data_IF_422897017219
#
_entry.id   IF_422897017219
#
_cell.length_a   1.000
_cell.length_b   1.000
_cell.length_c   1.000
_cell.angle_alpha   90.00
_cell.angle_beta   90.00
_cell.angle_gamma   90.00
#
_symmetry.space_group_name_H-M   'P 1'
#
loop_
_entity.id
_entity.type
_entity.pdbx_description
1 polymer ?
#
# COMPACT_ATOMS: atom_id res chain seq x y z
N UNK A 1 -34.35 15.78 -24.26
CA UNK A 1 -33.85 15.95 -23.07
C UNK A 1 -32.10 16.25 -23.25
N UNK A 2 -31.42 17.02 -22.52
CA UNK A 2 -30.27 17.80 -23.08
C UNK A 2 -29.00 16.85 -22.40
N UNK A 3 -27.87 16.68 -22.70
CA UNK A 3 -26.47 15.74 -21.81
C UNK A 3 -26.25 16.05 -20.65
N UNK A 4 -26.59 17.28 -20.17
CA UNK A 4 -26.46 17.83 -19.12
C UNK A 4 -27.39 16.90 -17.56
N UNK A 5 -28.77 17.27 -18.25
CA UNK A 5 -29.83 16.51 -17.37
C UNK A 5 -29.62 14.80 -17.53
N UNK A 6 -28.95 14.36 -18.60
CA UNK A 6 -29.13 12.73 -18.22
C UNK A 6 -27.57 12.66 -16.75
N UNK A 7 -27.08 13.48 -17.45
CA UNK A 7 -25.58 13.59 -16.16
C UNK A 7 -26.00 13.59 -14.98
N UNK A 8 -26.76 14.45 -14.90
CA UNK A 8 -27.91 14.83 -13.05
C UNK A 8 -28.55 13.55 -12.65
N UNK A 9 -29.03 12.77 -14.01
CA UNK A 9 -29.86 11.77 -13.21
C UNK A 9 -29.15 10.53 -12.89
N UNK A 10 -27.68 9.82 -13.83
CA UNK A 10 -26.80 9.15 -13.57
C UNK A 10 -26.08 9.07 -11.87
N UNK A 11 -25.95 10.42 -11.62
CA UNK A 11 -25.50 10.74 -10.53
C UNK A 11 -26.42 10.59 -9.11
N UNK A 12 -27.98 11.02 -9.60
CA UNK A 12 -29.05 10.77 -8.37
C UNK A 12 -29.36 9.53 -8.28
N UNK A 13 -29.67 8.54 -9.25
CA UNK A 13 -29.56 6.90 -9.24
C UNK A 13 -28.50 5.94 -8.73
N UNK A 14 -27.22 6.32 -9.10
CA UNK A 14 -26.06 5.66 -8.40
C UNK A 14 -25.93 6.31 -6.68
N UNK A 15 -26.76 7.10 -6.13
CA UNK A 15 -26.41 8.24 -5.24
C UNK A 15 -26.75 7.54 -3.82
N UNK A 16 -27.75 6.28 -3.78
CA UNK A 16 -28.90 5.91 -2.50
C UNK A 16 -28.84 5.01 -2.25
N UNK A 17 -27.83 3.79 -2.20
CA UNK A 17 -27.56 2.70 -1.15
C UNK A 17 -26.51 3.72 0.09
N UNK A 18 -26.95 4.11 0.77
CA UNK A 18 -26.41 4.58 2.25
C UNK A 18 -26.42 3.36 2.82
N UNK A 19 -25.13 2.94 3.27
CA UNK A 19 -24.64 1.92 4.32
C UNK A 19 -25.49 2.80 5.82
N UNK A 20 -26.68 1.93 6.07
CA UNK A 20 -27.42 2.62 7.09
C UNK A 20 -26.98 2.28 7.96
N UNK A 21 -25.97 1.53 8.64
CA UNK A 21 -24.81 1.26 9.03
C UNK A 21 -23.64 0.85 9.11
N UNK A 22 -22.72 1.10 9.90
CA UNK A 22 -21.38 0.81 9.90
C UNK A 22 -20.74 -0.11 11.27
N UNK A 23 -20.71 -1.22 10.82
CA UNK A 23 -20.22 -1.64 11.94
C UNK A 23 -18.88 -1.73 13.18
N UNK A 24 -18.92 -1.06 14.25
CA UNK A 24 -18.36 -0.39 15.07
C UNK A 24 -16.58 -0.66 14.81
N UNK A 25 -16.16 -1.60 14.64
CA UNK A 25 -14.64 -1.86 14.44
C UNK A 25 -14.54 -1.72 12.80
N UNK A 26 -15.05 -1.82 12.06
CA UNK A 26 -14.57 -1.46 10.51
C UNK A 26 -13.97 -0.34 10.33
N UNK A 27 -12.85 -0.89 9.20
CA UNK A 27 -11.34 0.18 8.78
C UNK A 27 -12.57 0.76 7.87
N UNK A 28 -11.85 2.07 7.43
CA UNK A 28 -12.45 2.83 6.41
C UNK A 28 -12.24 2.44 5.43
N UNK A 29 -11.54 1.33 4.72
CA UNK A 29 -11.14 1.22 3.79
C UNK A 29 -12.38 -0.47 3.05
N UNK A 30 -12.89 -1.17 4.31
CA UNK A 30 -13.55 -2.03 4.34
C UNK A 30 -15.38 -1.19 4.20
N UNK A 31 -15.56 -0.02 4.37
CA UNK A 31 -16.83 0.72 4.40
C UNK A 31 -16.60 1.13 3.32
N UNK A 32 -15.25 1.40 2.25
CA UNK A 32 -15.47 2.14 1.48
C UNK A 32 -15.36 1.14 0.38
N UNK A 33 -14.80 -0.13 0.50
CA UNK A 33 -15.52 -1.54 -0.48
C UNK A 33 -16.48 -2.04 -0.41
N UNK A 34 -17.40 -1.86 0.64
CA UNK A 34 -19.01 -2.21 0.88
C UNK A 34 -20.18 -1.24 0.19
N UNK A 35 -19.31 0.19 0.12
CA UNK A 35 -20.11 1.54 -0.99
C UNK A 35 -19.91 1.01 -2.17
N UNK A 36 -18.56 0.77 -2.68
CA UNK A 36 -18.56 0.15 -4.00
C UNK A 36 -19.33 -0.65 -4.75
N UNK A 37 -18.98 -2.23 -3.89
CA UNK A 37 -20.25 -3.10 -3.95
C UNK A 37 -21.82 -3.02 -4.09
N UNK A 38 -21.85 -2.12 -3.31
CA UNK A 38 -23.79 -1.34 -2.84
C UNK A 38 -23.76 -0.72 -4.53
N UNK A 39 -22.97 0.44 -4.90
CA UNK A 39 -23.05 0.94 -6.08
C UNK A 39 -23.00 -0.01 -7.39
N UNK A 40 -22.06 -0.88 -7.27
CA UNK A 40 -22.25 -1.94 -8.55
C UNK A 40 -23.44 -2.71 -8.25
N UNK A 41 -23.59 -3.09 -7.21
CA UNK A 41 -25.16 -4.08 -7.56
C UNK A 41 -26.44 -2.70 -7.35
N UNK A 42 -26.44 -1.79 -7.62
CA UNK A 42 -27.41 -0.70 -7.42
C UNK A 42 -27.63 -0.77 -9.55
N UNK A 43 -26.41 -0.62 -9.75
CA UNK A 43 -26.35 -0.25 -11.56
C UNK A 43 -26.45 -1.51 -12.00
N UNK A 44 -26.47 -2.75 -11.55
CA UNK A 44 -27.64 -4.21 -12.10
C UNK A 44 -26.57 -4.18 -13.82
N UNK A 45 -25.77 -4.48 -13.35
CA UNK A 45 -24.33 -4.60 -14.25
C UNK A 45 -23.90 -5.63 -14.16
N UNK A 46 -24.02 -6.95 -14.37
CA UNK A 46 -23.59 -8.41 -14.11
C UNK A 46 -21.92 -8.38 -15.05
N UNK A 47 -21.88 -7.84 -16.07
CA UNK A 47 -20.25 -8.13 -16.64
C UNK A 47 -19.81 -6.63 -17.28
N UNK A 48 -18.73 -6.96 -16.92
CA UNK A 48 -17.88 -5.23 -17.62
C UNK A 48 -17.27 -5.32 -18.00
N UNK A 49 -15.86 -5.21 -19.47
CA UNK A 49 -14.58 -5.04 -19.40
C UNK A 49 -13.83 -4.09 -18.50
N UNK A 50 -12.75 -4.88 -18.15
CA UNK A 50 -11.63 -4.47 -17.74
C UNK A 50 -10.97 -2.87 -18.07
N UNK A 51 -11.24 -2.03 -16.77
CA UNK A 51 -10.85 0.04 -16.94
C UNK A 51 -9.47 -0.39 -17.83
N UNK A 52 -9.91 0.65 -18.98
CA UNK A 52 -8.48 0.96 -19.88
C UNK A 52 -8.35 -0.22 -20.91
N UNK A 53 -8.92 -1.29 -20.90
CA UNK A 53 -9.24 -2.15 -22.16
C UNK A 53 -9.67 -1.55 -22.98
N UNK A 54 -9.48 -1.99 -24.36
CA UNK A 54 -10.05 -1.65 -25.64
C UNK A 54 -11.24 -1.42 -25.30
N UNK A 55 -11.82 -2.90 -25.10
CA UNK A 55 -13.42 -2.98 -24.91
C UNK A 55 -13.78 -1.94 -24.42
N UNK A 56 -13.45 -1.49 -22.91
CA UNK A 56 -13.95 -0.52 -21.96
C UNK A 56 -13.69 0.81 -23.01
N UNK A 57 -12.69 1.54 -23.73
CA UNK A 57 -12.78 2.34 -24.44
C UNK A 57 -13.51 2.72 -25.56
N UNK A 58 -14.27 1.34 -26.31
CA UNK A 58 -15.27 1.47 -27.20
C UNK A 58 -16.64 1.81 -26.17
N UNK A 59 -16.59 1.56 -25.16
CA UNK A 59 -18.14 1.66 -24.47
C UNK A 59 -18.56 3.14 -24.48
N UNK A 60 -19.79 3.60 -24.37
CA UNK A 60 -20.20 5.14 -24.56
C UNK A 60 -20.38 5.33 -23.23
N UNK A 61 -19.51 6.94 -23.42
CA UNK A 61 -19.56 7.09 -21.57
C UNK A 61 -20.76 7.58 -20.82
N UNK A 62 -21.74 7.16 -21.57
CA UNK A 62 -22.99 7.19 -19.98
C UNK A 62 -23.82 5.18 -19.90
N UNK A 63 -22.73 4.19 -20.58
CA UNK A 63 -23.17 3.28 -20.15
C UNK A 63 -22.36 2.99 -18.92
N UNK A 64 -23.35 2.46 -18.27
CA UNK A 64 -23.01 1.66 -16.79
C UNK A 64 -21.73 1.16 -16.53
N UNK A 65 -21.46 0.12 -17.31
CA UNK A 65 -20.53 -0.73 -17.33
C UNK A 65 -18.95 0.55 -17.43
N UNK A 66 -18.86 1.29 -17.90
CA UNK A 66 -18.43 2.31 -17.83
C UNK A 66 -17.73 3.04 -16.27
N UNK A 67 -18.58 2.98 -15.22
CA UNK A 67 -18.63 3.41 -14.07
C UNK A 67 -18.07 2.60 -12.98
N UNK A 68 -19.06 1.30 -13.55
CA UNK A 68 -18.55 -0.47 -12.56
C UNK A 68 -16.93 -0.39 -12.93
N UNK A 69 -16.61 -0.59 -14.16
CA UNK A 69 -14.83 -0.65 -14.46
C UNK A 69 -14.02 0.44 -13.43
N UNK A 70 -14.56 1.38 -13.70
CA UNK A 70 -14.03 2.21 -12.81
C UNK A 70 -13.59 2.22 -11.56
N UNK A 71 -14.81 1.50 -10.71
CA UNK A 71 -14.94 1.70 -9.74
C UNK A 71 -14.29 0.28 -9.07
N UNK A 72 -14.19 -0.76 -9.98
CA UNK A 72 -13.38 -1.91 -9.56
C UNK A 72 -11.86 -1.51 -10.31
N UNK A 73 -11.42 -0.62 -10.69
CA UNK A 73 -9.87 -0.35 -10.78
C UNK A 73 -9.44 0.35 -9.95
N UNK A 74 -10.52 1.37 -9.10
CA UNK A 74 -10.15 2.26 -7.88
C UNK A 74 -9.57 1.61 -6.71
N UNK A 75 -10.73 0.38 -6.55
CA UNK A 75 -10.67 -0.52 -5.32
C UNK A 75 -9.60 -1.13 -4.95
N UNK A 76 -9.14 -2.15 -6.64
CA UNK A 76 -8.03 -3.20 -7.02
C UNK A 76 -6.51 -2.01 -6.63
N UNK A 77 -6.68 -0.48 -7.15
CA UNK A 77 -5.65 0.23 -6.70
C UNK A 77 -5.52 0.83 -5.39
N UNK A 78 -6.65 1.05 -4.29
CA UNK A 78 -6.68 1.38 -3.13
C UNK A 78 -5.88 0.21 -2.06
N UNK A 79 -6.41 -1.62 -2.64
CA UNK A 79 -6.04 -2.79 -2.22
C UNK A 79 -4.39 -2.71 -2.23
N UNK A 80 -3.77 -2.99 -3.76
CA UNK A 80 -2.44 -2.49 -4.13
C UNK A 80 -1.62 -1.14 -2.98
N UNK A 81 -2.60 -0.58 -2.91
CA UNK A 81 -1.40 0.53 -2.43
C UNK A 81 -1.40 0.40 -0.45
N UNK A 82 -2.78 -0.30 0.30
CA UNK A 82 -2.46 -0.79 1.11
C UNK A 82 -1.13 -2.32 1.35
N UNK A 83 -1.33 -3.49 0.45
CA UNK A 83 -0.62 -4.35 0.13
C UNK A 83 0.96 -3.77 0.49
N UNK A 84 1.67 -2.66 -0.70
CA UNK A 84 2.52 -1.94 -0.66
C UNK A 84 3.01 -1.66 0.77
N UNK A 85 2.36 -1.01 1.59
CA UNK A 85 2.69 -0.72 2.90
C UNK A 85 2.55 -1.82 4.16
N UNK A 86 1.90 -2.35 3.62
CA UNK A 86 2.01 -4.14 4.47
C UNK A 86 3.50 -4.57 4.20
N UNK A 87 3.48 -4.88 2.79
CA UNK A 87 5.32 -5.71 2.33
C UNK A 87 6.22 -4.78 3.15
N UNK A 88 6.50 -3.21 2.58
CA UNK A 88 7.11 -2.48 3.25
C UNK A 88 7.59 -2.36 4.63
N UNK A 89 6.34 -2.73 5.90
CA UNK A 89 6.44 -2.54 7.35
C UNK A 89 7.23 -3.78 7.25
N UNK A 90 6.75 -5.07 7.23
CA UNK A 90 7.50 -6.33 6.93
C UNK A 90 8.75 -6.04 7.19
N UNK A 91 9.34 -5.84 5.31
CA UNK A 91 10.84 -5.40 5.18
C UNK A 91 10.85 -5.07 6.20
N UNK A 92 10.85 -4.28 6.89
CA UNK A 92 11.66 -3.10 7.69
C UNK A 92 11.89 -4.26 9.12
N UNK A 93 10.75 -4.85 9.32
CA UNK A 93 11.07 -5.73 10.74
C UNK A 93 12.16 -6.75 10.57
N UNK A 94 11.84 -7.04 9.17
CA UNK A 94 12.77 -8.29 9.29
C UNK A 94 14.67 -8.14 8.98
N UNK A 95 14.47 -6.64 8.26
CA UNK A 95 16.00 -5.85 8.58
C UNK A 95 16.53 -5.61 9.85
N UNK A 96 15.49 -4.87 10.96
CA UNK A 96 15.40 -5.08 12.40
C UNK A 96 16.07 -6.23 12.80
N UNK A 97 15.37 -7.45 12.87
CA UNK A 97 15.81 -8.56 13.49
C UNK A 97 17.07 -9.04 13.05
N UNK A 98 17.43 -8.99 11.63
CA UNK A 98 18.67 -9.62 11.18
C UNK A 98 19.57 -8.52 11.69
N UNK A 99 19.45 -7.27 11.24
CA UNK A 99 20.70 -6.39 12.19
C UNK A 99 20.82 -6.83 13.79
N UNK A 100 20.05 -7.10 14.25
CA UNK A 100 19.97 -7.44 15.89
C UNK A 100 20.80 -8.68 16.20
N UNK A 101 20.74 -9.53 15.41
CA UNK A 101 21.04 -10.67 15.11
C UNK A 101 22.61 -11.04 14.88
N UNK A 102 22.90 -10.42 13.76
CA UNK A 102 24.03 -9.80 13.19
C UNK A 102 25.26 -8.97 14.08
N UNK A 103 24.78 -8.34 15.12
CA UNK A 103 25.30 -7.72 16.40
C UNK A 103 25.43 -8.61 17.60
N UNK A 104 24.37 -9.25 18.08
CA UNK A 104 24.83 -10.41 18.95
C UNK A 104 25.44 -11.31 18.50
N UNK A 105 26.21 -12.07 17.24
CA UNK A 105 26.89 -12.53 16.85
C UNK A 105 27.78 -12.02 16.77
N UNK A 106 28.12 -11.04 16.57
CA UNK A 106 29.69 -10.01 16.94
C UNK A 106 29.68 -9.78 17.76
N UNK A 107 28.78 -9.34 18.91
CA UNK A 107 29.20 -9.80 20.46
C UNK A 107 30.37 -10.97 20.54
N UNK A 108 29.33 -12.12 20.22
CA UNK A 108 30.18 -13.65 20.39
C UNK A 108 31.67 -13.53 19.84
N UNK A 109 31.43 -12.90 18.77
CA UNK A 109 33.23 -13.15 18.17
C UNK A 109 34.10 -11.97 18.09
N UNK A 110 33.85 -11.00 18.83
CA UNK A 110 34.63 -9.67 19.08
C UNK A 110 36.03 -10.91 19.74
N UNK A 111 36.66 -10.96 18.87
CA UNK A 111 38.07 -11.36 19.53
C UNK A 111 38.39 -9.96 19.18
N UNK A 112 38.44 -9.34 20.83
CA UNK A 112 39.28 -8.28 20.82
C UNK A 112 41.38 -8.37 20.66
N UNK A 113 41.68 -8.63 19.73
CA UNK A 113 43.32 -8.70 19.79
C UNK A 113 43.53 -8.05 20.28
N UNK A 114 44.31 -9.19 21.75
CA UNK A 114 45.41 -8.23 22.41
C UNK A 114 46.11 -7.21 22.13
N UNK A 115 45.51 -5.97 22.89
CA UNK A 115 46.45 -5.10 22.77
C UNK A 115 47.75 -5.46 22.43
N UNK A 116 48.66 -4.57 20.88
CA UNK A 116 49.48 -5.16 20.63
C UNK A 116 50.59 -4.17 21.38
N UNK A 117 51.60 -5.14 22.43
CA UNK A 117 52.98 -4.38 23.13
C UNK A 117 53.44 -3.51 21.98
N UNK A 118 53.87 -2.57 21.75
CA UNK A 118 54.72 -2.14 21.20
C UNK A 118 55.98 -1.96 21.38
N UNK A 119 57.26 -2.28 21.18
CA UNK A 119 58.74 -2.02 21.58
C UNK A 119 59.51 -0.75 20.50
N UNK A 120 59.53 -0.16 21.58
CA UNK A 120 60.21 0.96 20.67
C UNK A 120 61.58 0.62 20.16
N UNK A 121 61.69 1.22 18.58
CA UNK A 121 62.79 0.81 18.35
C UNK A 121 64.03 1.48 18.78
N UNK A 122 65.35 1.40 18.70
CA UNK A 122 66.37 1.72 19.38
C UNK A 122 66.83 3.31 18.64
N UNK A 123 67.03 4.36 19.47
CA UNK A 123 67.50 5.45 18.93
C UNK A 123 65.71 6.19 18.50
N UNK A 124 64.69 6.44 18.94
CA UNK A 124 63.21 6.82 19.17
C UNK A 124 63.84 7.87 19.98
N UNK A 125 63.27 8.84 19.92
CA UNK A 125 62.74 10.27 21.00
C UNK A 125 61.45 9.37 22.06
N UNK A 126 61.78 9.83 23.27
CA UNK A 126 60.27 9.48 24.21
C UNK A 126 59.20 10.02 23.60
N UNK A 127 58.21 9.09 22.97
CA UNK A 127 56.90 9.82 23.19
C UNK A 127 55.97 10.02 24.39
N UNK A 128 55.52 11.26 24.70
CA UNK A 128 54.76 11.51 25.82
C UNK A 128 53.24 11.21 25.38
N UNK A 129 52.82 10.00 26.18
CA UNK A 129 51.40 9.50 25.89
C UNK A 129 50.54 10.33 27.02
N UNK A 130 50.19 11.13 26.96
CA UNK A 130 49.16 11.92 27.92
C UNK A 130 48.05 11.32 28.61
#
# INVERSE_FOLDING_TARGET
>A
MTARTARTRLANTAGRVRLHSVPPNAAAGEVTHLRACAQVEALRVDDWPTYGSPQWLQLPSDDPRVYVATLEAAELHRQHVVRIYADAHTQALNVLQTAAEVRAARTGTMRTRPPHKLTPTPGWPPIAVP
#
